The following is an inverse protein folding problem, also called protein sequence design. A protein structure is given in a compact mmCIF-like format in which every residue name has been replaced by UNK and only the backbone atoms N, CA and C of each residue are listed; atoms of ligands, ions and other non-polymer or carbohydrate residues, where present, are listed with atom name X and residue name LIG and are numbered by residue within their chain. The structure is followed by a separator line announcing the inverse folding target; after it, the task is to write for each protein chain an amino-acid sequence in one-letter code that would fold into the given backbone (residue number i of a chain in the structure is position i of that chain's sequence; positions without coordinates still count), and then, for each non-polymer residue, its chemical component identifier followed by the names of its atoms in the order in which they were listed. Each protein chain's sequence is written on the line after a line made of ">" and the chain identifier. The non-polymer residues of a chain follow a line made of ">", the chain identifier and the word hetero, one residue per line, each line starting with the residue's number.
data_IF_798137487934
#
_entry.id   IF_798137487934
#
_cell.length_a   1.000
_cell.length_b   1.000
_cell.length_c   1.000
_cell.angle_alpha   90.00
_cell.angle_beta   90.00
_cell.angle_gamma   90.00
#
_symmetry.space_group_name_H-M   'P 1'
#
loop_
_entity.id
_entity.type
_entity.pdbx_description
1 polymer ?
#
# COMPACT_ATOMS: atom_id res chain seq x y z
N UNK A 1 -4.44 10.82 14.07
CA UNK A 1 -5.24 12.04 14.19
C UNK A 1 -6.50 12.06 14.29
N UNK A 2 -7.41 11.26 13.04
CA UNK A 2 -8.82 10.98 12.71
C UNK A 2 -9.33 9.67 13.13
N UNK A 3 -8.15 8.51 13.56
CA UNK A 3 -8.14 7.37 13.94
C UNK A 3 -9.07 7.34 15.29
N UNK A 4 -8.86 8.45 16.54
CA UNK A 4 -8.52 8.33 17.57
C UNK A 4 -9.75 9.59 18.88
N UNK A 5 -10.06 10.33 17.98
CA UNK A 5 -11.02 11.46 18.14
C UNK A 5 -12.31 12.01 17.42
N UNK A 6 -12.60 10.50 16.51
CA UNK A 6 -13.21 10.45 14.87
C UNK A 6 -14.80 11.67 15.17
N UNK A 7 -15.39 11.85 15.87
CA UNK A 7 -16.57 12.58 16.06
C UNK A 7 -16.16 13.84 16.43
N UNK A 8 -14.64 14.46 17.21
CA UNK A 8 -14.47 15.61 17.37
C UNK A 8 -13.60 16.52 16.78
N UNK A 9 -13.01 15.25 16.26
CA UNK A 9 -11.64 15.96 15.24
C UNK A 9 -12.63 16.27 14.18
N UNK A 10 -13.60 15.38 13.51
CA UNK A 10 -14.37 15.68 12.23
C UNK A 10 -15.26 16.77 12.41
N UNK A 11 -16.03 16.98 13.56
CA UNK A 11 -16.86 18.42 13.55
C UNK A 11 -16.17 19.75 13.59
N UNK A 12 -14.42 19.55 13.81
CA UNK A 12 -13.67 20.63 14.37
C UNK A 12 -12.85 21.14 12.74
N UNK A 13 -12.47 20.14 12.18
CA UNK A 13 -12.06 20.18 10.66
C UNK A 13 -13.71 20.63 9.70
N UNK A 14 -14.72 19.94 9.74
CA UNK A 14 -15.73 20.96 9.42
C UNK A 14 -15.74 22.56 9.42
N UNK A 15 -15.34 22.56 10.87
CA UNK A 15 -15.76 24.09 10.97
C UNK A 15 -14.72 24.91 10.61
N UNK A 16 -13.51 24.55 10.66
CA UNK A 16 -12.26 24.96 9.84
C UNK A 16 -12.45 25.23 8.24
N UNK A 17 -12.90 23.74 8.09
CA UNK A 17 -13.16 24.22 6.44
C UNK A 17 -14.27 25.01 6.10
N UNK A 18 -15.40 25.25 6.73
CA UNK A 18 -16.45 26.35 6.72
C UNK A 18 -15.78 27.33 6.90
N UNK A 19 -14.94 27.78 7.52
CA UNK A 19 -14.36 28.81 8.20
C UNK A 19 -12.64 29.05 6.97
N UNK A 20 -13.19 28.67 5.61
CA UNK A 20 -12.08 29.06 4.41
C UNK A 20 -11.00 27.96 4.31
N UNK A 21 -10.59 27.30 5.14
CA UNK A 21 -9.25 26.76 5.65
C UNK A 21 -9.35 25.34 4.76
N UNK A 22 -9.62 25.29 3.45
CA UNK A 22 -9.76 23.90 2.69
C UNK A 22 -8.60 23.49 2.43
N UNK A 23 -7.66 24.12 2.66
CA UNK A 23 -6.22 23.31 2.53
C UNK A 23 -5.88 21.94 3.32
N UNK A 24 -6.83 22.50 4.38
CA UNK A 24 -6.59 21.22 5.39
C UNK A 24 -7.03 20.27 5.14
N UNK A 25 -8.05 19.86 3.82
CA UNK A 25 -8.41 18.58 3.43
C UNK A 25 -7.24 18.15 2.62
N UNK A 26 -6.12 18.47 1.99
CA UNK A 26 -5.15 18.46 1.56
C UNK A 26 -4.05 18.09 1.76
N UNK A 27 -3.99 18.24 3.26
CA UNK A 27 -2.54 18.07 4.18
C UNK A 27 -2.51 16.32 4.34
N UNK A 28 -1.10 16.53 3.87
CA UNK A 28 -0.76 15.04 3.30
C UNK A 28 -0.77 13.97 2.00
N UNK A 29 -1.42 15.22 1.39
CA UNK A 29 -1.72 14.49 -0.56
C UNK A 29 -0.34 14.38 -0.91
N UNK A 30 0.42 15.50 -0.66
CA UNK A 30 1.83 15.97 -1.49
C UNK A 30 3.23 14.27 -0.65
N UNK A 31 2.87 13.76 0.32
CA UNK A 31 3.29 12.59 1.35
C UNK A 31 2.70 11.47 0.90
N UNK A 32 1.23 11.42 0.25
CA UNK A 32 0.64 10.15 -0.21
C UNK A 32 0.82 10.21 -1.59
N UNK A 33 0.73 11.16 -2.25
CA UNK A 33 1.59 10.98 -3.42
C UNK A 33 3.18 10.48 -4.04
N UNK A 34 3.91 11.34 -3.04
CA UNK A 34 5.44 10.51 -3.05
C UNK A 34 5.55 8.84 -2.24
N UNK A 35 4.68 9.33 -1.30
CA UNK A 35 5.23 7.12 -1.17
C UNK A 35 3.95 6.68 -2.21
N UNK A 36 2.99 7.10 -2.62
CA UNK A 36 2.56 6.07 -4.04
C UNK A 36 3.96 5.97 -5.43
N UNK A 37 4.56 7.02 -5.48
CA UNK A 37 5.51 6.97 -6.56
C UNK A 37 6.92 5.88 -6.21
N UNK A 38 7.49 6.30 -5.00
CA UNK A 38 8.56 5.21 -4.29
C UNK A 38 7.87 3.65 -3.94
N UNK A 39 6.47 3.41 -3.58
CA UNK A 39 5.78 2.02 -3.81
C UNK A 39 5.76 1.84 -5.51
N UNK A 40 5.40 2.31 -6.53
CA UNK A 40 5.53 1.81 -7.84
C UNK A 40 6.29 1.87 -8.67
N UNK A 41 8.03 2.77 -8.55
CA UNK A 41 8.85 2.40 -8.87
C UNK A 41 9.75 1.63 -8.45
N UNK A 42 9.67 1.09 -7.65
CA UNK A 42 10.15 -0.48 -7.42
C UNK A 42 9.74 -1.73 -8.43
N UNK A 43 8.73 -1.51 -8.62
CA UNK A 43 7.77 -2.21 -9.08
C UNK A 43 8.27 -2.18 -10.53
N UNK A 44 8.33 -1.16 -11.15
CA UNK A 44 8.18 -1.04 -12.70
C UNK A 44 9.95 -1.12 -12.95
N UNK A 45 10.74 -0.85 -12.00
CA UNK A 45 12.56 -1.16 -12.13
C UNK A 45 13.14 -2.49 -12.16
N UNK A 46 12.16 -3.52 -10.87
CA UNK A 46 12.59 -4.60 -11.00
C UNK A 46 11.89 -5.40 -12.33
N UNK A 47 10.38 -5.01 -12.90
CA UNK A 47 9.65 -5.74 -14.03
C UNK A 47 10.93 -5.26 -15.14
N UNK A 48 11.63 -4.26 -15.34
CA UNK A 48 11.77 -4.10 -16.04
C UNK A 48 13.46 -4.57 -16.45
N UNK A 49 14.19 -4.80 -15.43
CA UNK A 49 15.26 -5.34 -14.85
C UNK A 49 15.03 -6.61 -15.49
N UNK A 50 14.14 -7.67 -14.59
CA UNK A 50 14.59 -8.77 -15.30
C UNK A 50 13.61 -9.39 -16.13
N UNK A 51 12.49 -8.48 -16.92
CA UNK A 51 12.21 -8.53 -18.14
C UNK A 51 13.24 -8.23 -19.71
N UNK A 52 14.48 -7.64 -18.93
CA UNK A 52 16.13 -7.35 -19.75
C UNK A 52 16.40 -8.65 -19.65
N UNK A 53 17.09 -9.39 -18.51
CA UNK A 53 18.19 -9.95 -18.05
C UNK A 53 17.95 -11.60 -19.31
N UNK A 54 19.06 -11.99 -19.91
CA UNK A 54 18.97 -12.70 -20.85
C UNK A 54 18.21 -14.55 -20.17
N UNK A 55 19.24 -14.00 -18.82
CA UNK A 55 18.84 -15.25 -17.92
C UNK A 55 17.39 -15.93 -17.62
N UNK A 56 16.76 -15.15 -17.38
CA UNK A 56 15.29 -15.51 -17.44
C UNK A 56 14.46 -16.13 -18.55
N UNK A 57 14.81 -15.40 -19.70
CA UNK A 57 14.18 -16.05 -21.04
C UNK A 57 15.05 -17.12 -21.55
N UNK A 58 16.32 -17.29 -20.85
CA UNK A 58 16.83 -18.67 -21.43
C UNK A 58 16.36 -19.53 -20.06
N UNK A 59 15.99 -19.61 -18.96
CA UNK A 59 15.54 -20.11 -17.88
C UNK A 59 13.47 -21.00 -17.67
N UNK A 60 13.18 -19.59 -18.53
CA UNK A 60 11.50 -19.80 -19.02
C UNK A 60 11.27 -19.29 -20.48
N UNK A 61 10.78 -20.77 -20.79
CA UNK A 61 11.00 -20.82 -22.71
C UNK A 61 9.23 -20.33 -22.69
N UNK A 62 8.10 -20.48 -21.92
CA UNK A 62 7.28 -19.86 -21.98
C UNK A 62 6.89 -18.14 -21.59
N UNK A 63 6.34 -17.48 -22.47
CA UNK A 63 6.39 -16.18 -22.19
C UNK A 63 5.31 -15.91 -21.45
N UNK A 64 4.21 -16.65 -21.14
CA UNK A 64 3.27 -16.63 -19.87
C UNK A 64 3.84 -16.86 -18.76
N UNK A 65 4.54 -17.91 -18.69
CA UNK A 65 5.05 -18.22 -17.48
C UNK A 65 6.36 -16.98 -16.89
N UNK A 66 6.88 -17.07 -17.93
CA UNK A 66 8.17 -16.10 -17.61
C UNK A 66 7.50 -14.72 -17.16
N UNK A 67 6.35 -13.92 -17.55
CA UNK A 67 5.77 -12.49 -17.44
C UNK A 67 5.23 -12.78 -15.95
N UNK A 68 4.06 -14.16 -15.59
CA UNK A 68 3.83 -14.39 -14.21
C UNK A 68 4.89 -14.29 -13.20
N UNK A 69 6.81 -14.88 -13.37
CA UNK A 69 7.44 -15.32 -12.72
C UNK A 69 7.97 -13.96 -12.21
N UNK A 70 8.64 -12.87 -13.59
CA UNK A 70 8.80 -11.45 -13.37
C UNK A 70 8.16 -10.55 -12.57
N UNK A 71 6.50 -10.57 -12.88
CA UNK A 71 5.38 -10.05 -11.99
C UNK A 71 5.12 -10.28 -10.85
N UNK A 72 5.49 -12.32 -10.30
CA UNK A 72 5.35 -12.07 -8.76
C UNK A 72 6.73 -11.72 -8.15
N UNK A 73 7.97 -11.78 -8.98
CA UNK A 73 9.36 -10.89 -7.91
C UNK A 73 9.25 -9.52 -7.96
N UNK A 74 8.59 -8.93 -8.99
CA UNK A 74 8.22 -7.41 -8.85
C UNK A 74 7.30 -6.82 -7.91
N UNK A 75 6.46 -7.57 -7.83
CA UNK A 75 5.47 -7.60 -6.61
C UNK A 75 6.13 -7.77 -4.69
N UNK A 76 6.63 -8.79 -5.08
CA UNK A 76 7.58 -9.15 -3.63
C UNK A 76 7.91 -8.17 -3.55
N UNK A 77 9.25 -7.59 -4.42
CA UNK A 77 10.03 -5.93 -4.13
C UNK A 77 9.14 -5.16 -3.74
N UNK A 78 8.29 -4.88 -4.76
CA UNK A 78 7.48 -3.79 -4.25
C UNK A 78 6.80 -3.67 -3.28
N UNK A 79 6.11 -5.02 -2.27
CA UNK A 79 5.41 -5.06 -1.39
C UNK A 79 6.13 -4.53 -0.19
N UNK A 80 7.99 -5.30 -0.22
CA UNK A 80 8.67 -4.85 0.88
C UNK A 80 9.25 -4.00 0.90
N UNK A 81 8.81 -2.73 -0.11
CA UNK A 81 9.29 -1.59 -0.10
C UNK A 81 8.01 -0.66 0.67
N UNK A 82 7.37 -1.13 0.01
CA UNK A 82 5.71 -0.65 0.26
C UNK A 82 5.47 -0.95 1.57
N UNK A 83 6.08 -2.17 2.42
CA UNK A 83 5.45 -2.57 3.94
C UNK A 83 6.48 -2.01 4.88
N UNK A 84 7.40 -1.21 4.56
CA UNK A 84 8.54 -0.37 5.19
C UNK A 84 7.87 0.93 5.25
N UNK A 85 7.32 1.47 4.02
CA UNK A 85 6.37 2.70 4.44
C UNK A 85 5.44 2.54 4.94
N UNK A 86 4.53 1.98 5.17
CA UNK A 86 3.08 1.66 5.75
C UNK A 86 3.41 1.01 7.37
N UNK A 87 4.76 0.23 7.40
CA UNK A 87 4.80 0.15 9.15
C UNK A 87 5.38 1.45 9.96
N UNK A 88 6.24 2.35 9.33
CA UNK A 88 6.80 3.42 9.39
C UNK A 88 5.37 4.55 9.79
N UNK A 89 4.70 4.49 8.55
CA UNK A 89 3.20 5.32 8.57
C UNK A 89 2.48 5.19 9.79
N UNK A 90 1.92 3.65 9.63
CA UNK A 90 1.60 3.04 11.03
C UNK A 90 1.99 2.98 12.44
N UNK A 91 3.43 2.95 13.04
CA UNK A 91 3.71 3.25 14.03
C UNK A 91 3.62 5.06 14.25
N UNK A 92 4.23 5.90 13.22
CA UNK A 92 4.03 7.21 13.40
C UNK A 92 3.02 7.94 13.83
N UNK A 93 1.50 7.15 13.21
CA UNK A 93 0.37 7.25 13.35
C UNK A 93 -0.17 6.99 14.87
N UNK A 94 0.41 5.90 15.37
CA UNK A 94 0.13 5.41 16.51
C UNK A 94 0.88 6.05 18.02
N UNK A 95 2.01 6.92 17.07
CA UNK A 95 2.83 7.71 18.01
C UNK A 95 2.76 9.13 18.06
N UNK A 96 1.95 9.53 17.45
CA UNK A 96 1.69 10.55 16.59
C UNK A 96 0.86 11.12 17.63
N UNK A 97 -0.19 11.08 18.90
CA UNK A 97 -0.39 10.81 20.09
C UNK A 97 -0.29 11.29 21.56
N UNK A 98 1.04 10.68 21.23
CA UNK A 98 1.82 11.12 22.66
C UNK A 98 2.99 11.90 22.42
N UNK A 99 4.19 11.88 21.76
CA UNK A 99 5.04 12.72 20.84
C UNK A 99 5.03 13.31 19.07
N UNK A 100 5.43 13.94 19.45
CA UNK A 100 6.27 14.42 17.65
C UNK A 100 7.47 13.99 16.98
N UNK A 101 7.17 12.12 16.89
CA UNK A 101 7.83 11.63 16.55
C UNK A 101 8.49 12.03 14.76
N UNK A 102 9.80 12.21 14.99
CA UNK A 102 10.01 12.01 13.25
C UNK A 102 10.18 10.63 12.83
N UNK A 103 10.21 10.48 11.20
CA UNK A 103 10.11 9.33 10.53
C UNK A 103 11.61 8.43 10.72
N UNK A 104 12.62 9.16 11.04
CA UNK A 104 13.84 8.52 11.61
C UNK A 104 13.89 7.83 12.71
N UNK A 105 13.11 8.49 14.15
CA UNK A 105 13.08 7.90 15.05
C UNK A 105 12.07 6.90 14.99
N UNK A 106 10.68 6.74 14.21
CA UNK A 106 10.19 6.00 14.00
C UNK A 106 10.81 4.74 13.60
N UNK A 107 11.52 4.74 12.19
CA UNK A 107 12.49 3.63 12.16
C UNK A 107 13.03 2.73 13.28
N UNK A 108 13.42 3.93 14.23
CA UNK A 108 14.39 3.59 15.12
C UNK A 108 13.85 2.82 16.03
N UNK A 109 12.37 3.07 16.57
CA UNK A 109 11.64 2.21 17.60
C UNK A 109 11.20 0.93 16.67
N UNK A 110 10.60 0.85 15.94
CA UNK A 110 10.91 -0.41 15.11
C UNK A 110 12.13 -1.65 14.67
N UNK A 111 12.95 -1.09 14.69
CA UNK A 111 14.46 -1.25 14.56
C UNK A 111 14.82 -2.12 15.80
N UNK A 112 14.73 -1.37 16.76
CA UNK A 112 14.74 -1.35 18.75
C UNK A 112 13.69 -2.57 19.18
N UNK A 113 12.56 -2.53 18.50
CA UNK A 113 11.76 -3.74 18.91
C UNK A 113 11.68 -4.66 18.18
N UNK A 114 11.47 -5.07 16.66
CA UNK A 114 11.65 -6.20 16.01
C UNK A 114 12.71 -6.60 14.97
N UNK A 115 13.74 -5.21 14.99
CA UNK A 115 14.42 -5.71 13.95
C UNK A 115 14.41 -5.34 12.46
N UNK A 116 14.91 -5.61 11.23
CA UNK A 116 14.94 -5.87 10.12
C UNK A 116 13.77 -6.44 9.67
N UNK A 117 13.10 -7.96 10.41
CA UNK A 117 12.27 -8.52 10.55
C UNK A 117 10.66 -8.19 10.79
N UNK A 118 10.99 -6.97 11.48
CA UNK A 118 10.19 -6.09 11.58
C UNK A 118 9.75 -5.46 11.02
N UNK A 119 10.89 -4.59 10.18
CA UNK A 119 10.62 -3.59 9.30
C UNK A 119 9.51 -3.96 7.92
N UNK A 120 10.26 -5.29 7.45
CA UNK A 120 10.05 -5.71 5.88
C UNK A 120 8.65 -6.97 6.17
N UNK A 121 8.58 -7.85 7.54
CA UNK A 121 7.57 -9.03 7.66
C UNK A 121 6.56 -8.70 8.52
N UNK A 122 6.49 -7.34 9.15
CA UNK A 122 5.11 -6.97 9.99
C UNK A 122 4.16 -6.28 9.13
N UNK A 123 2.82 -7.70 9.65
CA UNK A 123 1.91 -7.93 8.82
C UNK A 123 1.76 -8.30 7.31
N UNK A 124 2.62 -8.79 7.60
CA UNK A 124 2.86 -9.02 5.55
C UNK A 124 1.59 -9.96 4.99
N UNK A 125 2.13 -11.01 6.18
CA UNK A 125 0.82 -12.29 6.22
C UNK A 125 -0.58 -11.92 5.65
N UNK A 126 -0.57 -11.26 7.03
CA UNK A 126 -2.32 -10.87 7.29
C UNK A 126 -2.79 -10.06 5.83
N UNK A 127 -1.97 -9.02 4.93
CA UNK A 127 -2.04 -8.44 3.97
C UNK A 127 -2.09 -8.98 2.76
N UNK A 128 -1.12 -10.35 2.69
CA UNK A 128 -1.36 -10.81 1.55
C UNK A 128 -2.81 -11.44 1.47
N UNK A 129 -3.02 -12.15 2.74
CA UNK A 129 -4.61 -12.87 2.64
C UNK A 129 -5.60 -11.88 2.99
N UNK A 130 -5.70 -10.75 2.98
CA UNK A 130 -6.65 -9.82 3.38
C UNK A 130 -7.03 -9.12 1.45
N UNK A 131 -5.71 -9.03 0.91
CA UNK A 131 -6.04 -8.23 -0.33
C UNK A 131 -6.21 -9.99 -1.46
N UNK A 132 -6.33 -11.15 -1.15
CA UNK A 132 -6.40 -12.45 -1.70
C UNK A 132 -7.37 -12.62 -1.32
N UNK A 133 -8.40 -12.02 -0.41
CA UNK A 133 -9.53 -12.65 -0.13
C UNK A 133 -10.50 -10.95 -0.79
N UNK A 134 -9.59 -9.93 -0.53
CA UNK A 134 -10.44 -9.04 -1.60
C UNK A 134 -10.21 -9.01 -2.79
N UNK A 135 -10.04 -9.89 -3.33
CA UNK A 135 -9.52 -10.23 -4.68
C UNK A 135 -10.69 -11.08 -5.41
N UNK A 136 -11.34 -11.92 -4.26
CA UNK A 136 -11.85 -12.73 -4.41
C UNK A 136 -13.38 -12.74 -4.18
N UNK A 137 -13.96 -11.79 -3.32
CA UNK A 137 -14.74 -10.91 -3.38
C UNK A 137 -15.10 -10.05 -4.41
N UNK A 138 -14.15 -8.69 -5.03
CA UNK A 138 -14.38 -8.82 -6.25
C UNK A 138 -14.93 -9.16 -7.16
N UNK A 139 -13.70 -10.27 -7.34
CA UNK A 139 -14.88 -11.09 -8.81
C UNK A 139 -15.92 -11.71 -8.31
N UNK A 140 -16.34 -12.38 -7.55
CA UNK A 140 -17.68 -13.07 -7.36
C UNK A 140 -18.89 -11.19 -7.74
N UNK A 141 -18.75 -10.33 -6.59
CA UNK A 141 -19.19 -9.82 -6.79
C UNK A 141 -19.61 -8.82 -8.60
N UNK A 142 -18.60 -9.32 -8.95
CA UNK A 142 -18.35 -8.58 -10.38
C UNK A 142 -18.64 -9.04 -11.46
N UNK A 143 -18.56 -10.04 -11.52
CA UNK A 143 -19.46 -11.25 -12.23
C UNK A 143 -20.71 -11.32 -11.78
N UNK A 144 -21.47 -11.89 -10.81
CA UNK A 144 -22.58 -11.54 -10.03
C UNK A 144 -23.83 -10.25 -10.93
N UNK A 145 -22.64 -8.91 -10.70
CA UNK A 145 -22.96 -7.65 -11.46
C UNK A 145 -23.24 -7.63 -12.95
N UNK A 146 -22.15 -8.11 -13.24
CA UNK A 146 -21.65 -8.36 -15.04
C UNK A 146 -22.70 -9.47 -15.89
N UNK A 147 -23.21 -10.35 -15.00
CA UNK A 147 -24.30 -11.25 -15.51
C UNK A 147 -25.51 -10.83 -15.07
N UNK A 148 -25.97 -9.87 -14.15
CA UNK A 148 -27.14 -9.94 -13.85
C UNK A 148 -27.37 -8.20 -14.78
N UNK A 149 -26.34 -7.82 -15.39
CA UNK A 149 -26.25 -6.26 -16.43
C UNK A 149 -26.76 -6.92 -17.84
N UNK A 150 -25.99 -8.33 -18.02
CA UNK A 150 -26.11 -8.94 -19.24
C UNK A 150 -27.59 -9.47 -19.60
N UNK A 151 -28.30 -10.37 -18.14
CA UNK A 151 -29.50 -10.46 -18.31
C UNK A 151 -30.54 -9.50 -18.78
N UNK A 152 -30.55 -8.31 -17.78
CA UNK A 152 -31.46 -6.98 -18.29
C UNK A 152 -31.85 -6.38 -19.63
N UNK A 153 -30.71 -6.91 -20.38
CA UNK A 153 -30.61 -6.48 -21.37
C UNK A 153 -30.85 -7.78 -22.71
N UNK A 154 -31.17 -8.32 -22.58
CA UNK A 154 -32.44 -9.45 -23.25
C UNK A 154 -33.63 -9.42 -22.93
#
# INVERSE_FOLDING_TARGET
>A
VLQVDSAEGFRNLIRKVRGGKVHLLYQGAMAQAASAVLAHYPWFYTYNFLSKSEGVRSFLKSALVRNAAIGFVSSVVSDSVSNVLRVVKTTKQAMGHKHAVTYGEAVGMVLAADGWRGLFGRGLKTRILGNALQSVVFTVIWRGLAERWSDNKG
#
